data_IF_954602713705
#
_entry.id   IF_954602713705
#
_cell.length_a   1.000
_cell.length_b   1.000
_cell.length_c   1.000
_cell.angle_alpha   90.00
_cell.angle_beta   90.00
_cell.angle_gamma   90.00
#
_symmetry.space_group_name_H-M   'P 1'
#
loop_
_entity.id
_entity.type
_entity.pdbx_description
1 polymer ?
#
# COMPACT_ATOMS: atom_id res chain seq x y z
N UNK A 1 15.42 -1.66 -6.36
CA UNK A 1 14.06 -0.89 -7.03
C UNK A 1 13.55 0.38 -6.13
N UNK A 2 13.64 0.60 -4.51
CA UNK A 2 13.45 1.96 -4.93
C UNK A 2 13.87 3.30 -5.43
N UNK A 3 15.31 3.18 -5.42
CA UNK A 3 15.92 4.11 -6.14
C UNK A 3 15.55 4.46 -7.94
N UNK A 4 15.46 3.14 -8.11
CA UNK A 4 14.67 3.13 -9.50
C UNK A 4 13.71 3.76 -9.81
N UNK A 5 12.53 3.95 -8.74
CA UNK A 5 11.66 4.04 -8.73
C UNK A 5 11.40 5.80 -8.35
N UNK A 6 11.91 6.13 -7.24
CA UNK A 6 12.32 7.60 -7.41
C UNK A 6 12.84 8.44 -8.94
N UNK A 7 13.84 7.71 -9.25
CA UNK A 7 14.28 8.45 -10.45
C UNK A 7 13.03 7.96 -11.79
N UNK A 8 12.21 7.57 -11.92
CA UNK A 8 11.02 7.17 -12.42
C UNK A 8 9.91 7.63 -12.32
N UNK A 9 9.26 8.42 -11.38
CA UNK A 9 8.15 8.73 -10.79
C UNK A 9 7.52 9.26 -11.99
N UNK A 10 6.45 8.86 -12.82
CA UNK A 10 5.45 9.46 -13.76
C UNK A 10 4.02 10.57 -13.28
N UNK A 11 3.72 9.74 -12.21
CA UNK A 11 3.00 10.02 -12.20
C UNK A 11 2.75 10.05 -10.29
N UNK A 12 1.90 10.54 -9.47
CA UNK A 12 1.55 10.52 -8.13
C UNK A 12 0.76 11.51 -7.57
N UNK A 13 0.21 10.82 -5.76
CA UNK A 13 -0.96 11.86 -4.96
C UNK A 13 -0.20 12.30 -3.94
N UNK A 14 -0.68 13.12 -3.54
CA UNK A 14 -0.51 13.76 -2.26
C UNK A 14 -1.30 14.23 -1.39
N UNK A 15 -1.59 13.43 -0.10
CA UNK A 15 -2.45 13.71 0.58
C UNK A 15 -2.13 14.39 1.70
N UNK A 16 -2.54 15.43 2.20
CA UNK A 16 -2.33 16.03 3.58
C UNK A 16 -3.34 16.44 3.96
N UNK A 17 -3.54 15.62 5.20
CA UNK A 17 -4.59 16.10 6.07
C UNK A 17 -4.08 16.83 7.75
N UNK A 18 -4.46 18.09 7.54
CA UNK A 18 -3.68 19.23 8.67
C UNK A 18 -4.43 18.43 10.01
N UNK A 19 -3.18 19.44 10.63
CA UNK A 19 -3.63 19.31 12.54
C UNK A 19 -5.20 19.27 12.92
N UNK A 20 -5.14 18.63 13.71
CA UNK A 20 -6.76 18.23 14.33
C UNK A 20 -8.04 17.91 13.42
N UNK A 21 -8.00 17.80 12.42
CA UNK A 21 -8.83 17.96 11.36
C UNK A 21 -9.26 16.03 11.30
N UNK A 22 -10.60 15.90 11.33
CA UNK A 22 -11.20 14.61 11.33
C UNK A 22 -11.86 14.39 9.76
N UNK A 23 -11.36 13.84 8.56
CA UNK A 23 -12.27 13.73 7.69
C UNK A 23 -12.95 12.52 7.70
N UNK A 24 -14.50 12.49 7.74
CA UNK A 24 -15.57 11.93 8.14
C UNK A 24 -16.23 10.89 6.74
N UNK A 25 -15.96 11.39 5.46
CA UNK A 25 -15.78 10.46 4.52
C UNK A 25 -14.59 9.69 3.78
N UNK A 26 -14.64 8.86 3.89
CA UNK A 26 -13.29 8.20 2.97
C UNK A 26 -13.23 8.56 1.83
N UNK A 27 -11.81 8.93 1.64
CA UNK A 27 -11.09 9.07 0.39
C UNK A 27 -11.12 8.14 -0.58
N UNK A 28 -10.87 8.10 -1.77
CA UNK A 28 -11.34 7.23 -2.91
C UNK A 28 -10.22 7.68 -3.81
N UNK A 29 -9.41 6.39 -4.65
CA UNK A 29 -8.79 6.73 -5.63
C UNK A 29 -8.53 5.72 -6.66
N UNK A 30 -8.71 6.04 -8.16
CA UNK A 30 -8.44 4.71 -8.46
C UNK A 30 -7.29 4.90 -9.78
N UNK A 31 -6.36 4.18 -9.71
CA UNK A 31 -5.30 3.97 -10.74
C UNK A 31 -5.03 3.23 -11.86
N UNK A 32 -5.26 3.38 -13.19
CA UNK A 32 -5.79 2.46 -14.18
C UNK A 32 -4.17 2.99 -14.86
N UNK A 33 -3.44 1.58 -15.03
CA UNK A 33 -2.39 1.38 -15.46
C UNK A 33 -2.74 1.01 -16.52
N UNK A 34 -2.27 2.00 -17.44
CA UNK A 34 -2.40 1.93 -19.03
C UNK A 34 -1.36 0.93 -20.28
N UNK A 35 -2.02 -0.72 -20.02
CA UNK A 35 -1.19 -1.47 -20.76
C UNK A 35 -1.77 -1.88 -22.28
N UNK A 36 -2.41 -0.93 -22.80
CA UNK A 36 -2.61 -0.37 -24.13
C UNK A 36 -1.34 -0.19 -24.72
N UNK A 37 -0.20 0.19 -24.53
CA UNK A 37 1.43 0.29 -24.92
C UNK A 37 2.29 -0.37 -23.72
N UNK A 38 3.20 -0.51 -24.54
CA UNK A 38 4.29 -1.14 -23.84
C UNK A 38 5.09 0.35 -22.93
N UNK A 39 4.39 0.84 -21.83
CA UNK A 39 4.73 1.82 -20.91
C UNK A 39 4.54 1.49 -19.85
N UNK A 40 5.84 1.76 -18.78
CA UNK A 40 5.77 0.90 -17.32
C UNK A 40 4.84 2.45 -17.03
N UNK A 41 4.95 1.47 -15.40
CA UNK A 41 3.65 2.36 -14.55
C UNK A 41 4.29 2.66 -13.23
N UNK A 42 5.13 4.20 -12.89
CA UNK A 42 5.40 4.38 -12.07
C UNK A 42 5.01 5.34 -10.73
N UNK A 43 4.49 5.23 -9.97
CA UNK A 43 3.24 5.77 -9.06
C UNK A 43 3.93 6.04 -7.35
N UNK A 44 3.60 6.94 -7.57
CA UNK A 44 4.16 7.20 -5.89
C UNK A 44 2.80 8.18 -5.22
N UNK A 45 2.37 7.41 -4.01
CA UNK A 45 1.51 8.08 -3.20
C UNK A 45 2.58 8.56 -2.32
N UNK A 46 2.23 9.53 -1.49
CA UNK A 46 2.51 10.09 0.19
C UNK A 46 1.05 10.52 0.56
N UNK A 47 0.94 10.06 1.79
CA UNK A 47 -0.55 10.60 2.82
C UNK A 47 0.60 10.84 4.11
N UNK A 48 0.13 12.40 4.34
CA UNK A 48 0.36 12.88 5.57
C UNK A 48 -0.18 13.09 6.63
N UNK A 49 -1.25 12.12 7.36
CA UNK A 49 -1.75 12.31 8.59
C UNK A 49 -1.23 13.16 9.51
N UNK A 50 -1.35 14.65 10.43
CA UNK A 50 -0.89 15.23 10.82
C UNK A 50 -1.25 14.88 12.31
N UNK A 51 -0.99 16.23 13.08
CA UNK A 51 -1.34 15.41 14.86
C UNK A 51 -2.48 15.42 14.94
N UNK A 52 -2.74 14.87 15.76
CA UNK A 52 -4.65 14.49 16.05
C UNK A 52 -5.47 14.32 14.64
N UNK A 53 -5.03 14.34 13.54
CA UNK A 53 -5.99 13.88 12.63
C UNK A 53 -6.38 12.88 12.19
N UNK A 54 -7.56 12.60 11.47
CA UNK A 54 -8.19 10.83 11.22
C UNK A 54 -8.44 10.70 9.77
N UNK A 55 -7.98 10.14 8.78
CA UNK A 55 -8.50 9.51 7.72
C UNK A 55 -8.91 8.28 7.26
N UNK A 56 -9.82 7.96 6.65
CA UNK A 56 -9.43 6.82 5.74
C UNK A 56 -9.35 7.34 4.52
N UNK A 57 -8.53 6.03 3.70
CA UNK A 57 -7.70 6.33 2.52
C UNK A 57 -8.15 4.84 1.93
N UNK A 58 -9.02 4.81 0.71
CA UNK A 58 -9.21 3.82 -0.33
C UNK A 58 -8.90 3.67 -1.69
N UNK A 59 -7.72 2.69 -2.37
CA UNK A 59 -6.92 2.82 -3.45
C UNK A 59 -7.50 1.56 -3.80
N UNK A 60 -7.62 2.14 -5.26
CA UNK A 60 -8.00 0.80 -6.13
C UNK A 60 -7.01 1.01 -7.30
N UNK A 61 -6.39 0.23 -7.71
CA UNK A 61 -5.53 -0.30 -8.54
C UNK A 61 -5.43 -0.93 -9.51
N UNK A 62 -5.86 -0.97 -11.12
CA UNK A 62 -6.19 -1.48 -12.15
C UNK A 62 -5.52 -1.23 -13.39
N UNK A 63 -5.26 -2.41 -14.27
CA UNK A 63 -4.61 -2.73 -15.79
C UNK A 63 -5.86 -2.36 -16.48
N UNK A 64 -5.98 -1.41 -17.74
CA UNK A 64 -6.32 -1.49 -19.03
C UNK A 64 -5.39 -1.70 -20.08
N UNK A 65 -5.85 -2.72 -21.15
CA UNK A 65 -5.00 -3.21 -21.74
C UNK A 65 -4.11 -4.52 -21.57
N UNK A 66 -3.55 -5.28 -22.42
CA UNK A 66 -2.68 -6.42 -22.31
C UNK A 66 -1.34 -6.67 -22.76
N UNK A 67 -1.04 -5.61 -22.96
CA UNK A 67 0.49 -5.67 -23.40
C UNK A 67 1.57 -6.07 -21.94
N UNK A 68 2.45 -6.70 -22.09
CA UNK A 68 3.43 -6.94 -21.19
C UNK A 68 4.16 -5.90 -20.82
N UNK A 69 3.90 -5.28 -19.15
CA UNK A 69 4.46 -3.81 -18.78
C UNK A 69 4.92 -4.07 -17.46
N UNK A 70 5.61 -3.49 -16.50
CA UNK A 70 5.91 -3.54 -15.62
C UNK A 70 4.84 -2.34 -14.63
N UNK A 71 4.91 -2.66 -13.48
CA UNK A 71 3.86 -1.61 -12.40
C UNK A 71 5.23 -1.46 -11.43
N UNK A 72 5.53 -0.29 -10.81
CA UNK A 72 6.04 0.20 -9.78
C UNK A 72 5.45 1.29 -8.68
N UNK A 73 4.67 0.47 -7.75
CA UNK A 73 3.90 1.43 -6.79
C UNK A 73 4.18 1.62 -5.62
N UNK A 74 4.53 2.78 -5.21
CA UNK A 74 4.78 2.92 -3.91
C UNK A 74 4.16 3.76 -3.32
N UNK A 75 3.78 3.35 -1.73
CA UNK A 75 2.57 4.26 -0.93
C UNK A 75 3.61 4.92 0.40
N UNK A 76 3.92 6.20 0.72
CA UNK A 76 4.38 6.41 1.60
C UNK A 76 3.36 7.36 2.86
N UNK A 77 2.85 6.30 4.17
CA UNK A 77 2.23 6.80 5.08
C UNK A 77 2.96 7.83 6.50
N UNK A 78 2.82 8.88 6.35
CA UNK A 78 3.64 9.35 8.00
C UNK A 78 2.19 9.42 8.88
N UNK A 79 2.25 8.96 9.63
CA UNK A 79 1.07 9.31 10.72
C UNK A 79 2.12 10.05 11.92
N UNK A 80 1.76 11.13 12.13
CA UNK A 80 2.19 11.80 13.31
C UNK A 80 1.33 11.74 14.72
N UNK A 81 1.72 12.28 15.74
CA UNK A 81 1.52 11.82 17.03
C UNK A 81 -0.18 11.93 17.02
N UNK A 82 -0.65 10.92 17.84
CA UNK A 82 -1.98 10.55 17.93
C UNK A 82 -2.58 10.73 16.51
N UNK A 83 -2.35 10.61 15.66
CA UNK A 83 -3.21 10.65 14.36
C UNK A 83 -3.14 8.72 14.29
N UNK A 84 -4.88 8.80 13.10
CA UNK A 84 -5.44 7.69 13.02
C UNK A 84 -5.72 7.49 11.38
N UNK A 85 -4.69 6.79 10.72
CA UNK A 85 -5.13 6.56 9.41
C UNK A 85 -5.27 4.79 8.96
N UNK A 86 -6.55 4.81 8.49
CA UNK A 86 -7.32 3.82 7.60
C UNK A 86 -7.10 3.63 6.25
N UNK A 87 -5.64 2.59 6.00
CA UNK A 87 -5.83 2.59 4.72
C UNK A 87 -6.15 1.18 4.09
N UNK A 88 -6.88 1.52 2.49
CA UNK A 88 -7.02 -0.02 2.19
C UNK A 88 -6.71 -0.53 0.54
N UNK A 89 -6.80 -1.29 0.13
CA UNK A 89 -6.13 -1.15 -0.96
C UNK A 89 -6.89 -2.40 -1.86
N UNK A 90 -7.48 -2.22 -2.98
CA UNK A 90 -7.74 -3.69 -3.97
C UNK A 90 -6.78 -3.63 -5.66
N UNK A 91 -6.03 -4.24 -5.05
CA UNK A 91 -4.83 -4.35 -6.23
C UNK A 91 -5.16 -5.38 -7.52
N UNK A 92 -5.54 -5.25 -8.39
CA UNK A 92 -6.06 -6.04 -9.64
C UNK A 92 -5.27 -5.67 -11.01
N UNK A 93 -4.23 -6.25 -10.91
CA UNK A 93 -3.12 -5.64 -12.22
C UNK A 93 -3.26 -6.49 -12.89
N UNK A 94 -2.90 -6.73 -14.31
CA UNK A 94 -3.53 -7.45 -15.25
C UNK A 94 -2.49 -8.60 -15.32
N UNK A 95 -2.63 -9.88 -15.89
CA UNK A 95 -2.12 -10.74 -16.17
C UNK A 95 -0.48 -11.04 -17.12
N UNK A 96 -0.35 -9.60 -17.53
CA UNK A 96 0.75 -9.60 -18.66
C UNK A 96 1.78 -8.49 -17.64
N UNK A 97 1.25 -8.12 -16.53
CA UNK A 97 2.28 -7.16 -16.07
C UNK A 97 2.67 -7.88 -14.58
N UNK A 98 4.11 -7.38 -14.66
CA UNK A 98 4.93 -8.13 -13.55
C UNK A 98 4.86 -6.33 -12.12
N UNK A 99 4.80 -6.42 -11.34
CA UNK A 99 4.63 -5.33 -10.27
C UNK A 99 5.65 -5.39 -8.84
N UNK A 100 5.92 -4.49 -8.82
CA UNK A 100 6.66 -4.04 -7.12
C UNK A 100 5.32 -3.12 -6.23
N UNK A 101 4.66 -3.40 -5.34
CA UNK A 101 4.07 -3.15 -4.54
C UNK A 101 4.91 -3.16 -3.27
N UNK A 102 4.95 -1.55 -2.80
CA UNK A 102 5.98 -1.39 -1.58
C UNK A 102 4.47 -0.33 -0.76
N UNK A 103 4.57 -0.50 0.37
CA UNK A 103 3.74 0.41 1.70
C UNK A 103 4.62 0.31 2.48
N UNK A 104 4.81 1.53 2.71
CA UNK A 104 5.35 2.10 4.47
C UNK A 104 4.98 2.85 5.32
N UNK A 105 4.66 2.36 6.59
CA UNK A 105 4.38 3.49 7.55
C UNK A 105 5.45 3.94 8.49
N UNK A 106 5.32 5.10 8.62
CA UNK A 106 6.36 5.78 9.83
C UNK A 106 5.14 6.44 10.60
N UNK A 107 5.46 6.18 11.98
CA UNK A 107 4.24 6.08 13.41
C UNK A 107 5.04 7.19 13.95
N UNK A 108 4.77 8.06 14.72
CA UNK A 108 4.54 8.73 15.95
C UNK A 108 4.24 8.32 17.12
N UNK A 109 4.34 9.16 17.95
CA UNK A 109 3.91 8.75 19.25
C UNK A 109 2.18 8.87 19.31
N UNK A 110 1.62 7.74 20.09
CA UNK A 110 0.07 7.01 20.06
C UNK A 110 -0.49 7.09 18.62
N UNK A 111 0.24 7.04 17.41
CA UNK A 111 -0.22 7.40 16.58
C UNK A 111 -0.64 5.52 15.53
N UNK A 112 -1.48 5.45 14.65
CA UNK A 112 -2.36 4.33 14.46
C UNK A 112 -2.38 4.30 12.75
N UNK A 113 -2.16 3.29 12.14
CA UNK A 113 -2.31 2.74 11.47
C UNK A 113 -3.09 1.52 11.22
N UNK A 114 -3.91 1.12 10.47
CA UNK A 114 -4.90 0.46 9.83
C UNK A 114 -5.00 -0.08 8.27
N UNK A 115 -3.18 -1.07 8.07
CA UNK A 115 -3.31 -1.65 6.38
C UNK A 115 -4.51 -2.57 6.10
N UNK A 116 -5.57 -2.64 5.13
CA UNK A 116 -6.18 -3.61 4.72
C UNK A 116 -5.83 -3.64 3.12
N UNK A 117 -5.54 -4.75 2.76
CA UNK A 117 -4.73 -5.00 1.59
C UNK A 117 -5.45 -6.01 0.84
N UNK A 118 -6.37 -5.83 -0.24
CA UNK A 118 -6.69 -7.08 -1.46
C UNK A 118 -5.79 -7.30 -2.66
N UNK A 119 -5.00 -8.13 -2.47
CA UNK A 119 -4.36 -8.54 -3.60
C UNK A 119 -5.09 -9.60 -4.95
N UNK A 120 -5.64 -9.24 -5.24
CA UNK A 120 -6.02 -9.83 -6.78
C UNK A 120 -5.56 -9.32 -7.58
N UNK A 121 -4.28 -9.60 -8.00
CA UNK A 121 -3.65 -9.66 -9.37
C UNK A 121 -3.74 -10.84 -10.19
N UNK A 122 -3.87 -10.79 -11.19
CA UNK A 122 -3.36 -11.54 -12.21
C UNK A 122 -2.14 -11.49 -12.52
N UNK A 123 -1.12 -10.90 -12.33
CA UNK A 123 -0.23 -10.96 -12.61
C UNK A 123 1.31 -11.09 -11.58
N UNK A 124 2.53 -11.11 -12.08
CA UNK A 124 3.57 -11.61 -11.12
C UNK A 124 3.95 -10.33 -9.94
N UNK A 125 3.56 -10.35 -8.91
CA UNK A 125 3.79 -9.61 -7.67
C UNK A 125 4.97 -9.89 -7.20
N UNK A 126 5.89 -8.91 -6.44
CA UNK A 126 6.47 -8.65 -5.10
C UNK A 126 6.24 -7.49 -4.26
N UNK A 127 5.52 -8.09 -3.34
CA UNK A 127 4.90 -6.86 -2.17
C UNK A 127 6.17 -7.16 -0.88
N UNK A 128 5.92 -5.82 -0.51
CA UNK A 128 7.20 -5.23 0.60
C UNK A 128 6.38 -4.54 1.39
N UNK A 129 5.98 -4.98 2.40
CA UNK A 129 4.57 -4.02 3.31
C UNK A 129 5.76 -3.63 4.61
N UNK A 130 6.27 -2.47 5.37
CA UNK A 130 6.71 -2.63 6.09
C UNK A 130 5.99 -1.28 7.03
N UNK A 131 6.12 -1.48 8.69
CA UNK A 131 5.40 -0.29 9.31
C UNK A 131 6.79 -0.17 10.42
N UNK A 132 7.28 0.99 10.40
CA UNK A 132 8.11 1.68 11.49
C UNK A 132 7.49 2.61 12.94
N UNK A 133 7.14 1.29 13.53
CA UNK A 133 6.40 2.15 15.14
C UNK A 133 7.63 2.69 15.49
N UNK A 134 8.09 4.16 15.56
CA UNK A 134 8.76 5.02 16.29
C UNK A 134 8.94 5.67 17.39
N UNK A 135 7.17 5.73 17.25
CA UNK A 135 7.01 6.53 18.81
C UNK A 135 6.28 5.54 19.60
N UNK A 136 6.37 6.03 21.28
CA UNK A 136 6.17 5.34 22.29
C UNK A 136 4.27 5.08 21.98
N UNK A 137 3.94 3.61 22.48
CA UNK A 137 2.58 3.45 22.03
C UNK A 137 1.82 3.59 20.57
N UNK A 138 2.52 3.77 19.53
CA UNK A 138 1.82 3.60 18.65
C UNK A 138 1.68 2.43 17.87
N UNK A 139 0.72 1.93 17.10
CA UNK A 139 0.08 0.60 16.90
C UNK A 139 -0.33 0.72 15.48
N UNK A 140 0.32 -0.35 14.75
CA UNK A 140 -0.07 -1.14 12.97
C UNK A 140 -0.65 -2.10 13.23
N UNK A 141 -1.93 -2.37 12.87
CA UNK A 141 -2.29 -3.42 12.47
C UNK A 141 -2.23 -3.90 10.63
N UNK A 142 -1.94 -4.99 10.20
CA UNK A 142 -1.55 -4.99 8.95
C UNK A 142 -2.33 -6.27 8.49
N UNK A 143 -3.58 -6.16 7.64
CA UNK A 143 -4.19 -7.24 7.31
C UNK A 143 -3.64 -7.45 5.84
N UNK A 144 -3.75 -8.62 5.14
CA UNK A 144 -3.43 -8.67 3.25
C UNK A 144 -4.04 -10.15 3.23
N UNK A 145 -4.67 -10.11 2.08
CA UNK A 145 -5.44 -11.27 1.62
C UNK A 145 -5.04 -11.14 0.10
N UNK A 146 -4.06 -12.38 -0.33
CA UNK A 146 -3.86 -12.80 -1.31
C UNK A 146 -4.32 -14.01 -2.07
N UNK A 147 -5.20 -13.35 -3.46
CA UNK A 147 -5.84 -14.67 -4.27
C UNK A 147 -4.73 -14.99 -5.61
N UNK A 148 -3.97 -16.09 -5.39
CA UNK A 148 -2.78 -16.79 -6.31
C UNK A 148 -4.03 -17.39 -7.60
N UNK A 149 -3.86 -17.73 -8.86
CA UNK A 149 -4.29 -18.14 -10.06
C UNK A 149 -3.48 -18.40 -10.49
N UNK A 150 -3.69 -19.41 -11.69
CA UNK A 150 -2.84 -20.26 -12.73
C UNK A 150 -1.45 -20.56 -12.38
N UNK A 151 -0.34 -19.68 -12.95
CA UNK A 151 1.12 -20.16 -12.85
C UNK A 151 1.26 -18.70 -12.39
N UNK A 152 0.97 -17.59 -12.09
CA UNK A 152 1.41 -16.72 -11.32
C UNK A 152 2.22 -16.47 -9.75
N UNK A 153 2.93 -16.10 -10.12
CA UNK A 153 3.94 -15.88 -8.87
C UNK A 153 3.83 -14.52 -7.95
N UNK A 154 3.26 -14.76 -6.40
CA UNK A 154 3.19 -14.00 -5.54
C UNK A 154 4.20 -13.94 -4.16
N UNK A 155 4.69 -12.84 -4.32
CA UNK A 155 5.81 -13.12 -3.12
C UNK A 155 5.40 -11.58 -2.44
N UNK A 156 5.05 -11.89 -1.14
CA UNK A 156 4.90 -10.90 -0.15
C UNK A 156 5.40 -10.99 1.01
N UNK A 157 6.32 -9.88 1.59
CA UNK A 157 6.41 -9.67 2.70
C UNK A 157 6.11 -8.61 3.49
N UNK A 158 6.16 -8.76 4.88
CA UNK A 158 5.16 -7.85 5.44
C UNK A 158 5.91 -7.68 7.24
N UNK A 159 6.39 -6.43 7.33
CA UNK A 159 7.16 -6.70 8.66
C UNK A 159 6.07 -5.32 9.15
N UNK A 160 6.79 -5.39 10.63
CA UNK A 160 6.53 -4.24 11.82
C UNK A 160 7.66 -4.18 12.45
N UNK A 161 8.16 -3.04 12.80
CA UNK A 161 9.48 -2.36 13.49
C UNK A 161 9.01 -2.20 14.51
N UNK A 162 9.06 -2.49 15.73
CA UNK A 162 9.00 -1.58 17.20
C UNK A 162 10.37 -1.34 17.50
N UNK A 163 10.28 -0.06 17.93
CA UNK A 163 11.15 1.06 18.23
C UNK A 163 10.99 1.76 19.35
N UNK A 164 9.73 2.29 19.50
CA UNK A 164 8.45 2.72 20.63
C UNK A 164 8.58 1.94 21.58
N UNK A 165 8.64 2.74 22.95
CA UNK A 165 7.82 1.57 23.96
C UNK A 165 6.18 1.76 23.77
N UNK A 166 5.82 0.44 24.47
CA UNK A 166 4.40 0.55 24.09
C UNK A 166 3.98 0.06 22.95
N UNK A 167 4.95 -0.25 22.15
CA UNK A 167 4.31 -0.08 20.84
C UNK A 167 3.67 -1.37 20.22
N UNK A 168 2.74 -2.03 19.44
CA UNK A 168 2.19 -2.70 19.09
C UNK A 168 1.77 -2.94 17.76
N UNK A 169 2.23 -3.94 17.00
CA UNK A 169 2.25 -4.48 15.73
C UNK A 169 1.64 -5.72 15.74
N UNK A 170 0.48 -5.72 14.92
CA UNK A 170 -0.49 -7.07 14.23
C UNK A 170 0.00 -7.42 12.94
N UNK A 171 0.16 -8.67 12.38
CA UNK A 171 0.45 -8.44 11.25
C UNK A 171 -0.79 -10.27 11.10
N UNK A 172 -1.57 -9.76 10.14
CA UNK A 172 -2.62 -10.93 10.10
C UNK A 172 -2.80 -11.36 7.98
N UNK A 173 -1.85 -12.18 7.92
CA UNK A 173 -1.73 -12.18 5.88
C UNK A 173 -2.60 -14.01 5.78
N UNK A 174 -3.24 -13.79 4.70
CA UNK A 174 -4.28 -14.89 4.13
C UNK A 174 -3.71 -14.92 2.79
N UNK A 175 -3.42 -16.74 2.76
CA UNK A 175 -3.28 -16.58 1.06
C UNK A 175 -4.02 -17.80 0.54
N UNK A 176 -5.12 -17.32 -0.68
CA UNK A 176 -5.72 -18.46 -1.47
C UNK A 176 -5.13 -18.74 -2.60
N UNK A 177 -5.13 -20.07 -2.91
CA UNK A 177 -4.49 -20.52 -4.16
C UNK A 177 -5.55 -21.12 -4.79
N UNK A 178 -5.73 -20.79 -6.02
CA UNK A 178 -6.71 -21.33 -6.48
C UNK A 178 -6.13 -22.74 -7.72
N UNK A 179 -6.40 -23.72 -7.87
CA UNK A 179 -6.19 -25.06 -8.49
C UNK A 179 -5.58 -24.40 -10.00
N UNK A 180 -4.59 -25.06 -11.01
CA UNK A 180 -4.47 -24.99 -11.67
C UNK A 180 -5.50 -25.93 -12.57
N UNK A 181 -6.19 -25.06 -13.37
CA UNK A 181 -6.96 -25.87 -14.48
C UNK A 181 -6.20 -26.03 -15.96
#
# INVERSE_FOLDING_TARGET
>A
LNMQHAANVTSGVLIYVPKNVVVEEPLTSYFIQDATTKQDFVHHVLLIADVNSEVSYLENLQTCGEQKTTASVIVEVFAKANSHVKFASVDRLGKNTTAYLNRRGHLEQDAKIDWSMGMMNDGNIVGDFDSDLIGDGSHAETKVVAISTGKQVQGIDTRVTNYGKHSIGHILQHGVILSRS
#
